data_IF_375874485435
#
_entry.id   IF_375874485435
#
_cell.length_a   1.000
_cell.length_b   1.000
_cell.length_c   1.000
_cell.angle_alpha   90.00
_cell.angle_beta   90.00
_cell.angle_gamma   90.00
#
_symmetry.space_group_name_H-M   'P 1'
#
loop_
_entity.id
_entity.type
_entity.pdbx_description
1 polymer ?
#
# COMPACT_ATOMS: atom_id res chain seq x y z
N UNK A 1 12.34 5.53 3.05
CA UNK A 1 10.89 5.39 2.75
C UNK A 1 11.04 4.08 1.42
N UNK A 2 10.06 3.24 1.61
CA UNK A 2 9.80 2.73 1.10
C UNK A 2 8.93 2.06 0.00
N UNK A 3 9.10 2.86 -1.59
CA UNK A 3 8.08 3.06 -2.46
C UNK A 3 7.01 1.21 -2.54
N UNK A 4 6.21 1.40 -2.60
CA UNK A 4 5.10 -0.37 -2.30
C UNK A 4 4.57 -0.56 -3.94
N UNK A 5 3.30 -0.35 -4.13
CA UNK A 5 2.53 0.18 -5.55
C UNK A 5 2.13 1.88 -5.80
N UNK A 6 1.55 2.37 -7.03
CA UNK A 6 0.94 3.36 -7.24
C UNK A 6 1.33 4.23 -6.62
N UNK A 7 1.14 5.14 -5.63
CA UNK A 7 1.32 6.05 -4.72
C UNK A 7 1.74 5.76 -3.47
N UNK A 8 1.46 4.50 -3.31
CA UNK A 8 1.94 4.13 -1.58
C UNK A 8 3.32 3.96 -1.02
N UNK A 9 3.79 4.25 0.48
CA UNK A 9 4.88 4.16 0.61
C UNK A 9 4.54 3.62 2.05
N UNK A 10 5.93 2.88 2.00
CA UNK A 10 6.28 2.34 3.61
C UNK A 10 7.57 3.33 4.33
N UNK A 11 7.11 3.69 5.10
CA UNK A 11 7.88 4.73 6.30
C UNK A 11 8.17 4.63 7.23
N UNK A 12 10.03 4.13 7.14
CA UNK A 12 10.24 3.20 8.80
C UNK A 12 10.15 4.43 9.91
N UNK A 13 9.51 4.23 11.29
CA UNK A 13 9.94 4.87 12.45
C UNK A 13 9.90 3.92 13.38
N UNK A 14 10.07 4.70 14.50
CA UNK A 14 10.70 3.67 16.02
C UNK A 14 9.78 2.62 16.37
N UNK A 15 9.01 2.40 15.88
CA UNK A 15 8.05 1.58 16.47
C UNK A 15 7.50 0.29 15.09
N UNK A 16 8.11 0.67 13.82
CA UNK A 16 8.11 -0.07 12.72
C UNK A 16 7.74 0.44 11.39
N UNK A 17 6.86 0.78 10.58
CA UNK A 17 6.52 1.09 9.69
C UNK A 17 5.22 2.27 9.88
N UNK A 18 5.26 3.04 9.18
CA UNK A 18 3.77 3.86 8.83
C UNK A 18 3.82 3.84 7.18
N UNK A 19 2.52 3.19 7.12
CA UNK A 19 1.65 3.35 5.64
C UNK A 19 1.18 4.70 4.85
N UNK A 20 1.72 4.91 4.32
CA UNK A 20 1.44 6.56 3.77
C UNK A 20 1.00 6.55 2.19
N UNK A 21 0.19 7.47 1.93
CA UNK A 21 -0.45 7.49 0.53
C UNK A 21 0.15 9.32 0.13
N UNK A 22 0.71 9.57 -1.08
CA UNK A 22 0.95 10.73 -1.79
C UNK A 22 -0.27 10.97 -2.63
N UNK A 23 -0.88 11.96 -2.28
CA UNK A 23 -1.81 11.96 -2.76
C UNK A 23 -1.50 13.41 -3.66
N UNK A 24 -0.21 13.95 -4.23
CA UNK A 24 0.06 14.79 -5.05
C UNK A 24 -0.07 16.34 -4.11
N UNK A 25 -0.22 16.32 -3.13
CA UNK A 25 0.09 17.51 -1.58
C UNK A 25 1.14 17.77 -1.86
N UNK A 26 1.86 19.51 -1.32
CA UNK A 26 2.42 19.41 -0.77
C UNK A 26 2.66 20.85 0.13
N UNK A 27 3.02 20.91 1.19
CA UNK A 27 3.22 22.02 2.38
C UNK A 27 4.04 23.43 1.62
N UNK A 28 3.61 24.08 3.00
CA UNK A 28 3.89 25.68 2.58
C UNK A 28 5.41 25.66 1.96
N UNK A 29 6.30 25.12 2.18
CA UNK A 29 7.82 25.08 1.76
C UNK A 29 7.99 24.30 0.24
N UNK A 30 7.19 23.32 -0.21
CA UNK A 30 6.73 23.04 -1.79
C UNK A 30 7.94 21.17 -1.86
N UNK A 31 7.32 21.16 -0.41
CA UNK A 31 7.45 19.70 -0.14
C UNK A 31 6.42 18.88 -0.15
N UNK A 32 6.57 17.46 -0.60
CA UNK A 32 5.83 16.82 -0.39
C UNK A 32 5.40 16.39 0.69
N UNK A 33 3.77 15.91 0.80
CA UNK A 33 3.53 15.78 2.06
C UNK A 33 2.58 13.95 1.72
N UNK A 34 2.92 13.34 2.76
CA UNK A 34 2.27 12.08 2.79
C UNK A 34 0.97 11.83 3.74
N UNK A 35 0.12 11.29 3.08
CA UNK A 35 -1.21 10.98 3.94
C UNK A 35 -0.81 9.89 4.80
N UNK A 36 -1.02 9.79 6.35
CA UNK A 36 -1.07 8.41 7.18
C UNK A 36 -2.26 7.56 7.11
N UNK A 37 -1.69 6.19 6.48
CA UNK A 37 -3.35 5.71 6.40
C UNK A 37 -3.12 4.92 7.96
N UNK A 38 -2.66 4.18 8.70
CA UNK A 38 -1.75 3.30 9.21
C UNK A 38 -0.72 3.14 10.00
N UNK A 39 -0.35 2.70 11.49
CA UNK A 39 0.94 2.47 11.74
C UNK A 39 1.30 1.03 11.95
N UNK A 40 1.99 0.45 12.11
CA UNK A 40 2.36 -1.29 11.71
C UNK A 40 3.99 -1.49 12.58
N UNK A 41 3.42 -2.71 13.11
CA UNK A 41 4.47 -3.01 13.86
C UNK A 41 5.43 -3.45 13.00
N UNK A 42 5.53 -4.09 11.70
CA UNK A 42 6.06 -4.84 11.09
C UNK A 42 6.33 -4.66 9.80
N UNK A 43 6.88 -4.60 9.22
CA UNK A 43 6.51 -5.03 7.04
C UNK A 43 5.50 -5.87 6.48
N UNK A 44 5.56 -7.27 7.46
CA UNK A 44 4.65 -7.57 7.00
C UNK A 44 3.26 -6.75 7.28
N UNK A 45 2.51 -6.69 8.35
CA UNK A 45 1.85 -5.69 8.72
C UNK A 45 1.30 -4.46 7.33
N UNK A 46 2.33 -4.21 7.70
CA UNK A 46 2.34 -2.83 6.57
C UNK A 46 1.62 -2.92 4.99
N UNK A 47 2.49 -4.37 4.59
CA UNK A 47 1.75 -5.11 3.57
C UNK A 47 0.45 -5.70 3.58
N UNK A 48 0.09 -6.02 4.60
CA UNK A 48 -1.25 -7.01 4.81
C UNK A 48 -2.36 -5.23 4.96
N UNK A 49 -2.15 -4.23 5.39
CA UNK A 49 -2.79 -2.94 5.36
C UNK A 49 -3.51 -2.27 4.09
N UNK A 50 -1.67 -2.63 3.60
CA UNK A 50 -1.98 -1.66 2.47
C UNK A 50 -2.45 -2.97 1.09
N UNK A 51 -2.41 -4.18 1.29
CA UNK A 51 -3.63 -5.18 0.10
C UNK A 51 -4.97 -4.69 0.65
N UNK A 52 -5.53 -4.79 1.78
CA UNK A 52 -6.81 -4.25 2.54
C UNK A 52 -6.99 -3.07 1.73
N UNK A 53 -6.67 -1.66 2.10
CA UNK A 53 -6.67 -0.68 1.64
C UNK A 53 -6.99 -0.65 0.09
N UNK A 54 -5.89 -0.85 -1.05
CA UNK A 54 -5.60 -1.26 -2.72
C UNK A 54 -6.74 -1.85 -2.95
N UNK A 55 -7.44 -3.16 -2.58
CA UNK A 55 -8.60 -4.22 -2.38
C UNK A 55 -9.91 -3.31 -2.08
N UNK A 56 -10.23 -2.71 -1.09
CA UNK A 56 -11.33 -1.92 -0.61
C UNK A 56 -11.52 -0.45 -1.91
N UNK A 57 -10.11 -0.01 -1.94
CA UNK A 57 -10.52 1.11 -3.22
C UNK A 57 -10.89 0.83 -4.53
N UNK A 58 -10.91 -0.25 -4.65
CA UNK A 58 -10.97 -1.46 -6.44
C UNK A 58 -12.16 -1.37 -6.44
N UNK A 59 -12.96 -2.17 -5.09
CA UNK A 59 -14.05 -2.62 -5.28
C UNK A 59 -15.08 -1.38 -4.80
N UNK A 60 -14.89 -0.11 -4.29
CA UNK A 60 -15.71 0.65 -4.47
C UNK A 60 -16.37 1.12 -5.61
N UNK A 61 -15.53 1.19 -6.49
CA UNK A 61 -15.88 1.99 -7.76
C UNK A 61 -16.67 1.37 -8.37
N UNK A 62 -16.98 0.33 -7.90
CA UNK A 62 -18.40 -0.31 -9.40
C UNK A 62 -19.09 -1.14 -8.44
N UNK A 63 -20.10 -2.28 -8.98
CA UNK A 63 -20.94 -3.46 -8.47
C UNK A 63 -20.23 -4.53 -8.99
N UNK A 64 -19.63 -5.44 -8.11
CA UNK A 64 -19.34 -6.23 -8.68
C UNK A 64 -19.88 -7.86 -8.37
N UNK A 65 -19.89 -8.59 -9.16
CA UNK A 65 -20.34 -10.26 -9.14
C UNK A 65 -19.09 -10.62 -8.16
N UNK A 66 -19.29 -11.77 -6.78
CA UNK A 66 -18.75 -12.44 -6.09
C UNK A 66 -17.69 -13.05 -6.61
N UNK A 67 -17.46 -13.19 -8.37
CA UNK A 67 -16.39 -14.33 -8.47
C UNK A 67 -15.46 -12.92 -9.11
N UNK A 68 -16.01 -11.96 -9.46
CA UNK A 68 -15.23 -10.83 -9.84
C UNK A 68 -13.94 -10.20 -8.98
N UNK A 69 -15.07 -10.26 -7.87
CA UNK A 69 -14.50 -9.26 -6.53
C UNK A 69 -13.32 -10.60 -6.26
N UNK A 70 -13.40 -11.38 -6.39
CA UNK A 70 -12.58 -12.52 -5.58
C UNK A 70 -11.08 -12.24 -7.10
N UNK A 71 -11.18 -12.34 -8.50
CA UNK A 71 -9.97 -12.02 -8.95
C UNK A 71 -9.47 -10.52 -8.70
N UNK A 72 -10.43 -9.83 -8.50
CA UNK A 72 -9.48 -8.26 -8.34
C UNK A 72 -8.56 -8.78 -6.87
N UNK A 73 -9.27 -9.03 -5.67
CA UNK A 73 -8.75 -9.41 -4.43
C UNK A 73 -7.42 -10.28 -4.91
N UNK A 74 -7.12 -11.19 -5.70
CA UNK A 74 -6.41 -12.25 -5.78
C UNK A 74 -5.31 -11.48 -7.09
N UNK A 75 -5.94 -10.99 -7.43
CA UNK A 75 -4.31 -10.05 -8.68
C UNK A 75 -3.97 -8.68 -7.82
N UNK A 76 -4.71 -8.22 -6.86
CA UNK A 76 -3.85 -6.85 -6.28
C UNK A 76 -3.08 -7.92 -5.23
N UNK A 77 -3.14 -9.29 -4.60
CA UNK A 77 -2.76 -9.82 -3.83
C UNK A 77 -0.91 -9.74 -5.20
N UNK A 78 -0.76 -10.44 -5.49
CA UNK A 78 -0.03 -11.27 -6.27
C UNK A 78 0.72 -9.68 -7.08
N UNK A 79 0.19 -8.58 -7.41
CA UNK A 79 0.32 -7.25 -7.83
C UNK A 79 1.07 -6.66 -6.95
N UNK A 80 0.95 -6.84 -5.74
CA UNK A 80 1.87 -6.08 -4.33
C UNK A 80 2.89 -7.13 -4.32
N UNK A 81 2.96 -8.16 -4.48
CA UNK A 81 3.98 -9.64 -4.17
C UNK A 81 5.60 -8.94 -5.26
N UNK A 82 5.25 -8.43 -6.43
CA UNK A 82 5.45 -8.85 -7.28
C UNK A 82 6.26 -7.28 -6.92
N UNK A 83 5.49 -6.82 -6.93
CA UNK A 83 6.04 -5.20 -6.81
C UNK A 83 7.42 -5.17 -5.85
N UNK A 84 7.39 -5.79 -4.94
CA UNK A 84 8.39 -5.72 -3.59
C UNK A 84 9.31 -6.30 -3.97
N UNK A 85 8.94 -8.12 -4.84
CA UNK A 85 9.85 -8.38 -4.85
C UNK A 85 11.17 -7.91 -6.58
N UNK A 86 10.53 -7.58 -7.47
CA UNK A 86 10.63 -7.29 -8.56
C UNK A 86 12.07 -5.59 -8.18
N UNK A 87 11.62 -4.73 -7.34
CA UNK A 87 11.70 -3.52 -6.48
C UNK A 87 13.11 -3.86 -5.66
N UNK A 88 13.70 -5.20 -5.60
CA UNK A 88 14.94 -5.40 -5.12
C UNK A 88 14.92 -4.99 -3.62
N UNK A 89 13.12 -5.26 -2.90
CA UNK A 89 12.86 -5.31 -1.55
C UNK A 89 12.57 -6.84 -0.97
N UNK A 90 13.08 -7.57 -0.23
CA UNK A 90 13.23 -8.70 -0.03
C UNK A 90 11.67 -8.64 1.05
N UNK A 91 11.24 -9.30 0.92
CA UNK A 91 9.82 -9.83 1.74
C UNK A 91 10.67 -10.90 2.32
N UNK A 92 11.18 -10.60 3.44
CA UNK A 92 11.46 -11.74 4.36
C UNK A 92 10.84 -11.99 5.53
N UNK A 93 9.69 -12.58 5.75
CA UNK A 93 9.20 -12.65 7.30
C UNK A 93 9.82 -13.86 7.65
#
# INVERSE_FOLDING_TARGET
MVHLIENYYAIPNNMGFTLAVDKGKTDKEGNKTYDTIGYCGSFEETVSLLRRKVVDQRLQNGLYELSEALEIIQATAEEIKEAIVCKGGRYDI
#
